data_IF_231688930323
#
_entry.id   IF_231688930323
#
_cell.length_a   1.000
_cell.length_b   1.000
_cell.length_c   1.000
_cell.angle_alpha   90.00
_cell.angle_beta   90.00
_cell.angle_gamma   90.00
#
_symmetry.space_group_name_H-M   'P 1'
#
loop_
_entity.id
_entity.type
_entity.pdbx_description
1 polymer ?
#
# COMPACT_ATOMS: atom_id res chain seq x y z
N UNK A 1 13.54 -23.94 64.78
CA UNK A 1 13.60 -22.81 64.07
C UNK A 1 13.55 -23.83 62.27
N UNK A 2 12.69 -23.80 61.67
CA UNK A 2 13.25 -23.36 59.92
C UNK A 2 11.50 -22.76 59.87
N UNK A 3 11.28 -21.74 59.22
CA UNK A 3 10.62 -21.26 58.50
C UNK A 3 10.42 -21.53 57.27
N UNK A 4 9.23 -22.46 56.28
CA UNK A 4 9.25 -22.51 55.13
C UNK A 4 8.15 -21.84 54.48
N UNK A 5 8.52 -20.19 53.81
CA UNK A 5 7.48 -19.08 53.40
C UNK A 5 7.79 -20.13 51.92
N UNK A 6 6.09 -20.15 51.40
CA UNK A 6 6.15 -20.40 50.15
C UNK A 6 5.19 -19.23 49.55
N UNK A 7 6.26 -18.90 48.24
CA UNK A 7 6.20 -17.95 47.44
C UNK A 7 5.02 -18.73 46.22
N UNK A 8 3.92 -18.03 46.23
CA UNK A 8 2.76 -18.33 45.32
C UNK A 8 3.47 -17.20 44.41
N UNK A 9 4.26 -17.03 43.31
CA UNK A 9 4.19 -16.39 41.92
C UNK A 9 2.61 -16.25 41.16
N UNK A 10 2.12 -15.45 41.17
CA UNK A 10 0.81 -15.13 39.86
C UNK A 10 1.55 -15.08 39.14
N UNK A 11 1.30 -15.70 37.56
CA UNK A 11 1.23 -15.73 36.37
C UNK A 11 -0.13 -15.07 36.20
N UNK A 12 -0.09 -13.53 36.25
CA UNK A 12 -1.37 -13.22 35.41
C UNK A 12 -1.46 -13.09 34.02
N UNK A 13 -1.81 -14.53 33.21
CA UNK A 13 -2.42 -14.46 31.99
C UNK A 13 -3.19 -13.11 32.31
N UNK A 14 -2.62 -12.16 31.06
CA UNK A 14 -3.24 -11.13 30.83
C UNK A 14 -4.56 -12.23 29.09
N UNK A 15 -5.32 -12.40 29.33
CA UNK A 15 -5.97 -12.78 27.95
C UNK A 15 -6.00 -12.01 27.00
N UNK A 16 -5.09 -11.78 25.87
CA UNK A 16 -5.16 -11.15 24.72
C UNK A 16 -6.65 -11.22 24.36
N UNK A 17 -6.81 -10.27 23.99
CA UNK A 17 -8.27 -9.88 23.54
C UNK A 17 -8.48 -10.50 21.71
N UNK A 18 -9.70 -11.43 21.40
CA UNK A 18 -9.95 -11.99 19.82
C UNK A 18 -9.17 -10.70 18.99
N UNK A 19 -9.33 -9.27 19.11
CA UNK A 19 -8.68 -8.32 18.17
C UNK A 19 -7.14 -8.56 18.14
N UNK A 20 -6.99 -8.47 19.28
CA UNK A 20 -5.09 -8.17 19.01
C UNK A 20 -4.73 -9.72 18.92
N UNK A 21 -5.18 -10.71 18.53
CA UNK A 21 -4.74 -11.99 18.60
C UNK A 21 -5.12 -12.02 17.11
N UNK A 22 -6.19 -11.31 16.48
CA UNK A 22 -6.23 -11.07 14.89
C UNK A 22 -5.63 -10.04 13.96
N UNK A 23 -4.99 -9.47 15.12
CA UNK A 23 -3.72 -8.19 14.71
C UNK A 23 -2.25 -8.79 14.48
N UNK A 24 -2.46 -9.64 15.87
CA UNK A 24 -0.41 -10.00 16.03
C UNK A 24 -0.57 -11.52 15.21
N UNK A 25 -1.46 -12.10 15.01
CA UNK A 25 -1.62 -13.20 13.90
C UNK A 25 -1.69 -12.53 12.53
N UNK A 26 -1.74 -11.28 11.87
CA UNK A 26 -1.90 -10.43 10.51
C UNK A 26 -0.41 -10.24 10.35
N UNK A 27 -0.09 -9.30 11.30
CA UNK A 27 1.70 -8.71 10.89
C UNK A 27 2.36 -9.87 11.73
N UNK A 28 2.28 -11.05 11.76
CA UNK A 28 3.32 -12.37 12.63
C UNK A 28 3.34 -13.82 11.56
N UNK A 29 2.02 -14.06 11.04
CA UNK A 29 1.61 -14.89 10.28
C UNK A 29 2.47 -14.33 8.68
N UNK A 30 2.76 -15.91 7.87
CA UNK A 30 3.22 -16.03 6.78
C UNK A 30 4.81 -15.57 6.56
N UNK A 31 5.71 -15.49 7.82
CA UNK A 31 7.21 -15.29 7.50
C UNK A 31 7.45 -13.99 8.12
N UNK A 32 6.23 -13.22 8.37
CA UNK A 32 6.45 -11.94 8.58
C UNK A 32 7.58 -11.79 10.11
N UNK A 33 8.15 -10.74 10.48
CA UNK A 33 8.80 -10.18 11.36
C UNK A 33 8.42 -9.28 12.09
N UNK A 34 7.41 -9.03 13.24
CA UNK A 34 7.10 -7.78 13.66
C UNK A 34 7.93 -6.81 14.00
N UNK A 35 7.34 -5.47 13.47
CA UNK A 35 8.25 -3.91 13.62
C UNK A 35 7.50 -3.15 14.64
N UNK A 36 8.08 -2.63 15.51
CA UNK A 36 7.64 -1.91 16.72
C UNK A 36 6.53 -0.64 15.90
N UNK A 37 5.58 -0.39 16.26
CA UNK A 37 4.45 0.68 16.01
C UNK A 37 4.67 1.96 16.14
N UNK A 38 5.73 1.97 17.52
CA UNK A 38 5.59 3.45 18.05
C UNK A 38 6.92 4.21 17.30
N UNK A 39 7.64 3.09 17.32
CA UNK A 39 9.15 3.49 16.59
C UNK A 39 8.83 4.12 14.61
N UNK A 40 8.13 3.31 14.17
CA UNK A 40 7.63 3.02 12.93
C UNK A 40 7.14 4.56 12.87
N UNK A 41 5.89 4.53 13.73
CA UNK A 41 5.26 5.65 13.86
C UNK A 41 5.68 7.63 13.79
N UNK A 42 6.96 7.43 14.79
CA UNK A 42 7.68 8.17 15.38
C UNK A 42 9.12 8.61 13.71
N UNK A 43 9.20 7.56 13.10
CA UNK A 43 10.04 7.78 11.90
C UNK A 43 9.29 8.75 11.05
N UNK A 44 8.00 8.18 11.08
CA UNK A 44 6.85 8.59 9.40
C UNK A 44 6.69 10.16 9.55
N UNK A 45 6.62 10.45 10.91
CA UNK A 45 6.28 11.71 11.61
C UNK A 45 7.61 12.56 11.10
N UNK A 46 8.66 12.18 11.90
CA UNK A 46 9.71 13.03 11.87
C UNK A 46 10.23 13.39 10.11
N UNK A 47 10.48 12.16 9.35
CA UNK A 47 10.25 11.96 8.02
C UNK A 47 9.36 12.96 7.02
N UNK A 48 8.50 13.25 7.86
CA UNK A 48 7.33 14.47 7.28
C UNK A 48 7.36 15.66 7.63
N UNK A 49 7.80 16.03 8.98
CA UNK A 49 8.25 17.36 9.36
C UNK A 49 8.68 18.00 8.64
N UNK A 50 9.64 17.39 8.06
CA UNK A 50 11.14 18.37 6.86
C UNK A 50 10.33 19.08 6.05
N UNK A 51 8.96 18.99 5.73
CA UNK A 51 8.06 19.12 4.74
C UNK A 51 7.27 20.83 4.75
N UNK A 52 7.86 21.33 5.18
CA UNK A 52 7.53 22.96 5.66
C UNK A 52 6.15 22.78 5.30
N UNK A 53 5.05 22.74 6.33
CA UNK A 53 3.59 22.78 6.22
C UNK A 53 3.02 23.64 7.74
N UNK A 54 2.54 24.89 7.79
CA UNK A 54 2.34 25.25 8.65
C UNK A 54 1.69 24.67 9.76
N UNK A 55 2.46 25.19 11.23
CA UNK A 55 2.49 24.81 12.78
C UNK A 55 0.66 24.21 12.63
N UNK A 56 0.78 23.21 12.95
CA UNK A 56 -0.62 22.11 12.80
C UNK A 56 -0.40 21.96 14.21
N UNK A 57 -1.82 21.60 15.14
CA UNK A 57 -1.96 21.11 16.58
C UNK A 57 -1.69 19.62 16.34
N UNK A 58 -1.71 19.36 15.22
CA UNK A 58 -1.62 17.88 14.55
C UNK A 58 -0.47 17.31 14.48
N UNK A 59 -0.23 15.67 14.05
CA UNK A 59 1.11 14.94 13.96
C UNK A 59 1.18 15.04 12.13
N UNK A 60 2.44 15.59 11.46
CA UNK A 60 2.63 15.92 10.17
C UNK A 60 1.76 14.36 9.63
N UNK A 61 1.58 13.23 10.22
CA UNK A 61 1.22 12.01 9.05
C UNK A 61 -0.35 12.06 9.65
N UNK A 62 -0.99 12.58 10.24
CA UNK A 62 -2.49 12.64 11.04
C UNK A 62 -3.08 12.64 9.80
N UNK A 63 -3.28 13.24 8.65
CA UNK A 63 -3.90 13.59 7.52
C UNK A 63 -3.74 12.11 6.76
N UNK A 64 -2.73 11.30 6.65
CA UNK A 64 -2.28 10.81 5.60
C UNK A 64 -2.96 9.30 6.17
N UNK A 65 -3.91 8.59 5.09
CA UNK A 65 -4.88 7.58 4.87
C UNK A 65 -3.55 6.04 4.61
N UNK A 66 -4.47 5.15 5.60
CA UNK A 66 -3.96 3.83 5.56
C UNK A 66 -2.70 3.35 4.06
N UNK A 67 -3.77 3.42 3.41
CA UNK A 67 -2.67 3.36 2.04
C UNK A 67 -1.21 3.54 2.08
N UNK A 68 -1.44 5.34 1.62
CA UNK A 68 -0.28 6.16 1.82
C UNK A 68 0.70 5.86 3.18
N UNK A 69 0.37 5.23 4.04
CA UNK A 69 0.90 5.02 5.71
C UNK A 69 1.72 4.21 5.27
N UNK A 70 1.39 2.64 4.52
CA UNK A 70 2.20 1.05 4.51
C UNK A 70 3.36 1.76 3.60
N UNK A 71 2.44 2.20 2.37
CA UNK A 71 3.82 2.78 1.41
C UNK A 71 5.32 3.42 2.25
N UNK A 72 4.75 4.48 2.77
CA UNK A 72 5.80 5.58 3.23
C UNK A 72 6.92 4.64 4.42
N UNK A 73 6.08 3.43 5.31
CA UNK A 73 6.65 2.42 5.70
C UNK A 73 7.37 1.68 5.19
N UNK A 74 7.32 1.34 4.21
CA UNK A 74 8.43 0.87 3.53
C UNK A 74 9.33 1.52 2.99
N UNK A 75 9.04 2.63 2.41
CA UNK A 75 10.12 3.59 2.04
C UNK A 75 10.79 3.90 2.73
N UNK A 76 11.32 4.28 4.16
CA UNK A 76 11.80 4.59 5.06
C UNK A 76 12.45 3.38 5.86
N UNK A 77 11.54 2.17 5.91
CA UNK A 77 12.77 1.14 6.12
C UNK A 77 13.47 -0.47 5.00
N UNK A 78 13.07 0.27 4.03
CA UNK A 78 14.00 0.04 2.78
C UNK A 78 14.87 0.50 2.56
N UNK A 79 15.91 0.25 1.66
CA UNK A 79 16.90 0.85 0.86
C UNK A 79 15.86 1.19 -0.29
N UNK A 80 16.40 2.53 -0.95
CA UNK A 80 15.43 2.98 -2.28
C UNK A 80 15.79 2.11 -3.44
N UNK A 81 15.22 1.60 -4.30
CA UNK A 81 15.19 1.02 -5.73
C UNK A 81 14.84 1.64 -7.02
N UNK A 82 15.72 1.75 -8.00
CA UNK A 82 15.16 2.92 -9.02
C UNK A 82 13.88 1.90 -9.93
N UNK A 83 13.90 0.94 -10.35
CA UNK A 83 12.82 0.09 -11.10
C UNK A 83 12.23 -1.18 -10.29
N UNK A 84 10.80 -0.36 -9.43
CA UNK A 84 9.95 -1.29 -8.36
C UNK A 84 8.27 -1.34 -9.14
N UNK A 85 7.96 -2.38 -8.74
CA UNK A 85 6.64 -2.13 -8.52
C UNK A 85 5.64 -2.86 -7.48
N UNK A 86 5.01 -1.79 -6.63
CA UNK A 86 4.28 -2.33 -5.89
C UNK A 86 2.80 -2.61 -5.95
N UNK A 87 2.46 -3.79 -4.96
CA UNK A 87 1.25 -4.46 -4.71
C UNK A 87 0.92 -4.25 -3.30
N UNK A 88 -0.43 -3.35 -3.47
CA UNK A 88 -0.93 -2.97 -1.86
C UNK A 88 -2.48 -3.32 -1.87
N UNK A 89 -2.37 -3.89 -0.88
CA UNK A 89 -3.47 -4.76 -0.68
C UNK A 89 -4.71 -4.20 0.93
N UNK A 90 -5.69 -3.52 0.86
CA UNK A 90 -6.46 -3.05 2.01
C UNK A 90 -7.69 -3.51 2.31
N UNK A 91 -7.63 -4.02 3.85
CA UNK A 91 -9.27 -4.58 4.05
C UNK A 91 -9.72 -3.79 5.37
N UNK A 92 -11.21 -3.84 5.16
CA UNK A 92 -11.74 -2.80 6.51
C UNK A 92 -12.22 -3.93 7.67
N UNK A 93 -11.70 -3.76 8.78
CA UNK A 93 -12.24 -4.85 9.59
C UNK A 93 -12.96 -4.35 11.01
N UNK A 94 -13.92 -4.48 11.29
CA UNK A 94 -14.97 -3.76 12.29
C UNK A 94 -14.80 -4.80 13.56
N UNK A 95 -14.14 -4.26 14.65
CA UNK A 95 -13.97 -4.70 15.99
C UNK A 95 -15.46 -3.91 16.95
N UNK A 96 -15.85 -4.96 17.54
CA UNK A 96 -16.76 -4.37 19.05
C UNK A 96 -15.96 -3.70 19.69
N UNK A 97 -16.26 -2.60 19.75
CA UNK A 97 -15.97 -1.89 21.34
C UNK A 97 -16.43 -2.85 22.57
N UNK A 98 -15.47 -2.42 23.62
CA UNK A 98 -16.11 -3.45 24.70
C UNK A 98 -17.33 -3.12 25.27
N UNK A 99 -17.87 -3.88 25.97
CA UNK A 99 -19.64 -3.70 26.39
C UNK A 99 -20.04 -1.91 26.33
N UNK A 100 -20.95 -1.53 25.36
CA UNK A 100 -21.81 -0.24 25.45
C UNK A 100 -21.02 0.80 24.73
N UNK A 101 -19.46 0.25 23.72
CA UNK A 101 -19.18 1.61 23.18
C UNK A 101 -19.39 0.99 21.39
N UNK A 102 -19.23 2.16 20.55
CA UNK A 102 -19.36 2.21 18.73
C UNK A 102 -18.11 0.99 18.62
N UNK A 103 -18.38 0.70 17.56
CA UNK A 103 -17.54 -0.49 16.40
C UNK A 103 -16.47 0.40 15.98
N UNK A 104 -15.37 0.01 15.67
CA UNK A 104 -14.08 0.41 15.39
C UNK A 104 -13.64 -0.12 14.05
N UNK A 105 -13.22 0.58 13.29
CA UNK A 105 -12.68 0.08 12.00
C UNK A 105 -11.49 0.05 11.90
N UNK A 106 -10.41 -1.20 11.43
CA UNK A 106 -9.31 -1.01 11.26
C UNK A 106 -9.41 -1.36 9.92
N UNK A 107 -8.17 -0.85 9.50
CA UNK A 107 -7.64 -1.31 8.11
C UNK A 107 -6.05 -1.93 7.97
N UNK A 108 -6.42 -3.45 7.46
CA UNK A 108 -5.35 -3.84 7.45
C UNK A 108 -4.65 -3.84 6.38
N UNK A 109 -3.64 -3.01 5.91
CA UNK A 109 -2.76 -3.21 4.69
C UNK A 109 -1.59 -3.97 4.44
N UNK A 110 -1.16 -4.25 3.23
CA UNK A 110 0.12 -5.14 2.92
C UNK A 110 0.32 -4.05 1.56
N UNK A 111 1.88 -3.88 1.89
CA UNK A 111 2.43 -3.34 0.79
C UNK A 111 3.73 -4.42 0.27
N UNK A 112 3.71 -4.58 -1.14
CA UNK A 112 5.04 -5.28 -0.93
C UNK A 112 5.34 -4.63 -2.86
N UNK A 113 6.82 -4.48 -2.58
CA UNK A 113 7.70 -3.85 -3.26
C UNK A 113 8.48 -4.96 -3.79
N UNK A 114 8.39 -4.96 -5.70
CA UNK A 114 9.03 -5.43 -6.40
C UNK A 114 10.08 -5.32 -7.15
N UNK A 115 11.45 -5.74 -6.95
CA UNK A 115 12.32 -5.06 -7.30
C UNK A 115 12.63 -5.82 -8.84
N UNK A 116 12.56 -4.93 -9.93
CA UNK A 116 12.12 -5.08 -11.33
C UNK A 116 13.38 -4.24 -12.61
N UNK A 117 14.80 -4.07 -11.65
CA UNK A 117 16.09 -4.39 -12.05
C UNK A 117 16.46 -5.58 -12.48
N UNK A 118 16.63 -6.75 -11.57
CA UNK A 118 16.79 -8.02 -12.69
C UNK A 118 16.28 -7.94 -14.17
N UNK A 119 14.55 -8.09 -13.81
CA UNK A 119 13.78 -8.42 -14.90
C UNK A 119 14.02 -7.44 -16.13
N UNK A 120 14.23 -6.25 -16.20
CA UNK A 120 14.32 -5.15 -16.64
C UNK A 120 16.13 -5.92 -17.81
N UNK A 121 16.55 -5.79 -16.73
CA UNK A 121 18.10 -6.20 -17.18
C UNK A 121 18.10 -7.32 -18.25
N UNK A 122 17.75 -8.31 -17.59
CA UNK A 122 17.53 -9.76 -18.43
C UNK A 122 16.33 -9.14 -20.02
N UNK A 123 15.81 -8.39 -20.09
CA UNK A 123 14.95 -7.94 -21.32
C UNK A 123 15.78 -7.18 -22.02
N UNK A 124 16.56 -6.05 -21.69
CA UNK A 124 17.87 -5.65 -22.43
C UNK A 124 18.83 -6.66 -22.95
N UNK A 125 18.93 -7.57 -22.38
CA UNK A 125 20.48 -8.82 -22.68
C UNK A 125 19.76 -9.21 -23.63
N UNK A 126 18.54 -9.71 -23.93
CA UNK A 126 18.04 -10.42 -24.68
C UNK A 126 17.50 -9.83 -26.17
N UNK A 127 17.26 -8.78 -25.91
CA UNK A 127 16.92 -7.55 -26.72
C UNK A 127 18.16 -7.01 -27.68
N UNK A 128 19.26 -6.77 -26.95
CA UNK A 128 20.88 -5.76 -27.47
C UNK A 128 21.96 -6.75 -27.24
N UNK A 129 21.82 -8.18 -26.24
CA UNK A 129 22.91 -8.24 -26.52
C UNK A 129 23.76 -8.24 -24.52
N UNK A 130 24.30 -9.05 -24.01
CA UNK A 130 24.66 -9.01 -22.86
C UNK A 130 25.92 -7.75 -22.79
N UNK A 131 26.73 -7.59 -24.15
CA UNK A 131 27.84 -6.50 -24.34
C UNK A 131 27.27 -4.99 -24.48
N UNK A 132 25.92 -4.95 -24.88
CA UNK A 132 25.73 -3.66 -25.07
C UNK A 132 24.88 -3.37 -23.87
N UNK A 133 24.66 -3.80 -23.01
CA UNK A 133 23.74 -4.01 -21.20
C UNK A 133 24.46 -3.02 -20.34
N UNK A 134 24.13 -2.32 -19.69
CA UNK A 134 24.68 -2.03 -18.20
C UNK A 134 25.33 -2.94 -17.50
N UNK A 135 26.18 -3.07 -16.31
CA UNK A 135 26.12 -4.13 -15.48
C UNK A 135 25.19 -3.79 -14.26
N UNK A 136 24.57 -5.34 -13.56
CA UNK A 136 23.57 -5.04 -12.86
C UNK A 136 23.46 -4.03 -11.61
N UNK A 137 23.85 -3.89 -11.20
CA UNK A 137 24.48 -2.83 -10.33
C UNK A 137 23.51 -1.32 -10.61
N UNK A 138 23.85 -1.29 -12.21
CA UNK A 138 23.29 -0.01 -12.90
C UNK A 138 21.70 0.15 -13.03
N UNK A 139 20.72 -1.41 -12.69
CA UNK A 139 19.67 -1.33 -12.89
C UNK A 139 18.90 -1.56 -11.40
N UNK A 140 19.66 -1.29 -10.16
CA UNK A 140 19.26 -1.33 -9.10
C UNK A 140 19.23 -3.22 -8.19
N UNK A 141 20.15 -3.26 -7.40
CA UNK A 141 20.29 -4.43 -6.68
C UNK A 141 19.56 -4.37 -5.33
N UNK A 142 18.69 -5.24 -5.00
CA UNK A 142 17.87 -5.75 -3.59
C UNK A 142 17.17 -6.19 -3.57
N UNK A 143 16.08 -6.94 -2.43
CA UNK A 143 15.22 -7.78 -1.99
C UNK A 143 13.46 -7.20 -3.02
N UNK A 144 12.83 -8.21 -2.95
CA UNK A 144 11.60 -7.62 -2.93
C UNK A 144 11.68 -7.84 -1.30
N UNK A 145 10.38 -7.18 -0.60
CA UNK A 145 10.01 -6.13 0.67
C UNK A 145 8.75 -6.23 0.82
N UNK A 146 7.78 -7.02 1.40
CA UNK A 146 6.45 -6.89 2.05
C UNK A 146 6.18 -6.01 3.27
N UNK A 147 5.26 -5.01 3.79
CA UNK A 147 5.08 -4.68 5.02
C UNK A 147 3.37 -5.18 5.04
N UNK A 148 3.05 -5.32 6.64
CA UNK A 148 1.79 -5.48 6.94
C UNK A 148 1.94 -4.44 8.02
N UNK A 149 0.52 -2.93 7.47
CA UNK A 149 0.04 -2.69 8.92
C UNK A 149 -1.06 -2.94 8.91
N UNK A 150 -1.28 -2.80 10.05
CA UNK A 150 -2.60 -2.22 10.84
C UNK A 150 -3.11 -0.98 11.81
N UNK A 151 -3.62 -0.12 11.36
CA UNK A 151 -4.20 1.08 11.53
C UNK A 151 -5.71 1.01 12.27
N UNK A 152 -5.85 2.25 12.46
CA UNK A 152 -7.00 2.63 13.04
C UNK A 152 -7.18 4.10 13.21
N UNK A 153 -8.38 5.00 12.76
CA UNK A 153 -8.73 6.29 13.25
C UNK A 153 -8.94 6.59 14.21
N UNK A 154 -8.00 7.66 14.90
CA UNK A 154 -7.91 7.62 16.46
C UNK A 154 -7.66 9.25 16.38
N UNK A 155 -8.79 10.38 17.22
CA UNK A 155 -8.70 11.89 17.69
C UNK A 155 -8.19 12.47 16.41
N UNK A 156 -8.59 12.76 15.40
CA UNK A 156 -8.09 13.58 14.12
C UNK A 156 -6.87 12.67 13.20
N UNK A 157 -6.15 11.72 13.87
CA UNK A 157 -5.58 10.75 12.85
C UNK A 157 -5.87 9.77 12.62
N UNK A 158 -6.08 9.61 11.08
CA UNK A 158 -6.60 9.39 10.03
C UNK A 158 -6.36 7.32 9.82
N UNK A 159 -4.73 7.72 10.24
CA UNK A 159 -4.37 5.95 9.81
C UNK A 159 -3.16 6.03 11.41
N UNK A 160 -3.66 5.77 12.63
CA UNK A 160 -2.87 5.64 13.62
C UNK A 160 -2.51 3.90 13.55
N UNK A 161 -1.11 3.86 13.39
CA UNK A 161 -0.34 2.48 13.59
C UNK A 161 -0.59 2.09 14.80
N UNK A 162 -1.31 0.71 14.64
CA UNK A 162 -1.38 -0.23 15.85
C UNK A 162 -0.51 -1.29 15.82
N UNK A 163 -0.03 -1.79 14.97
CA UNK A 163 0.54 -3.17 14.52
C UNK A 163 1.67 -2.76 12.78
N UNK A 164 3.17 -3.41 12.77
CA UNK A 164 3.01 -3.37 11.63
C UNK A 164 4.10 -4.56 11.98
N UNK A 165 4.55 -5.25 10.55
CA UNK A 165 5.10 -6.19 10.15
C UNK A 165 6.17 -6.32 9.30
N UNK A 166 7.42 -7.15 8.97
CA UNK A 166 8.08 -7.35 7.87
C UNK A 166 8.59 -8.79 7.30
N UNK A 167 8.72 -8.96 6.31
CA UNK A 167 9.02 -9.65 5.42
C UNK A 167 9.66 -9.28 3.92
N UNK A 168 10.93 -10.61 3.76
CA UNK A 168 11.61 -10.50 2.98
C UNK A 168 11.15 -11.44 1.85
N UNK A 169 10.97 -11.40 0.45
CA UNK A 169 10.23 -12.67 0.01
C UNK A 169 11.88 -12.90 -0.81
N UNK A 170 11.58 -14.20 -1.40
CA UNK A 170 12.45 -14.28 -2.02
C UNK A 170 11.96 -14.90 -3.98
N UNK A 171 12.97 -15.42 -4.34
CA UNK A 171 12.48 -14.98 -6.31
C UNK A 171 11.43 -15.98 -6.40
N UNK A 172 11.19 -17.14 -5.92
CA UNK A 172 9.97 -18.22 -6.16
C UNK A 172 8.93 -17.76 -5.40
N UNK A 173 8.46 -16.51 -4.24
CA UNK A 173 7.45 -16.22 -3.81
C UNK A 173 6.53 -15.12 -4.28
N UNK A 174 8.08 -14.03 -4.60
CA UNK A 174 7.83 -13.20 -5.70
C UNK A 174 7.31 -13.36 -7.26
N UNK A 175 7.65 -14.44 -7.04
CA UNK A 175 7.05 -14.87 -9.04
C UNK A 175 6.52 -15.82 -9.11
N UNK A 176 5.44 -15.72 -8.29
CA UNK A 176 4.13 -16.25 -7.67
C UNK A 176 3.18 -14.94 -7.79
N UNK A 177 3.55 -13.69 -7.26
CA UNK A 177 2.85 -12.80 -6.75
C UNK A 177 1.72 -12.34 -8.06
N UNK A 178 0.47 -11.51 -8.24
CA UNK A 178 -0.13 -11.36 -9.03
C UNK A 178 -0.32 -9.77 -8.52
N UNK A 179 0.01 -8.83 -9.66
CA UNK A 179 -0.27 -7.56 -9.11
C UNK A 179 -1.91 -7.52 -9.85
N UNK A 180 -2.98 -6.93 -9.71
CA UNK A 180 -4.02 -6.82 -10.52
C UNK A 180 -4.15 -7.87 -11.54
N UNK A 181 -4.03 -8.98 -11.36
CA UNK A 181 -4.20 -10.39 -12.39
C UNK A 181 -3.30 -10.56 -13.21
N UNK A 182 -2.04 -9.42 -13.09
CA UNK A 182 -0.54 -9.39 -14.34
C UNK A 182 0.42 -10.39 -13.27
N UNK A 183 1.68 -11.06 -14.05
CA UNK A 183 2.99 -10.85 -12.91
C UNK A 183 3.28 -10.00 -12.15
N UNK A 184 3.49 -9.85 -11.16
CA UNK A 184 4.23 -8.57 -10.45
C UNK A 184 5.53 -8.60 -11.00
N UNK A 185 6.62 -9.57 -11.31
CA UNK A 185 7.79 -9.58 -12.02
C UNK A 185 7.60 -9.39 -13.49
N UNK A 186 6.86 -8.99 -14.12
CA UNK A 186 7.26 -8.37 -15.57
C UNK A 186 7.60 -6.92 -15.42
N UNK A 187 8.76 -6.87 -16.58
CA UNK A 187 9.54 -6.33 -16.72
C UNK A 187 8.90 -4.91 -17.56
N UNK A 188 7.83 -5.30 -18.32
CA UNK A 188 7.28 -4.21 -18.98
C UNK A 188 6.34 -2.97 -17.46
N UNK A 189 5.76 -2.08 -17.77
CA UNK A 189 4.26 -1.70 -17.53
C UNK A 189 3.44 -2.22 -17.73
N UNK A 190 2.53 -2.43 -16.77
CA UNK A 190 1.35 -3.02 -17.16
C UNK A 190 -0.03 -2.73 -16.77
N UNK A 191 -0.03 -1.06 -16.08
CA UNK A 191 -1.03 -0.32 -16.03
C UNK A 191 -1.91 -0.09 -17.01
N UNK A 192 -1.60 0.13 -17.96
CA UNK A 192 -2.57 0.28 -19.16
C UNK A 192 -3.15 -0.59 -19.60
N UNK A 193 -2.93 -1.95 -19.43
CA UNK A 193 -3.95 -2.77 -19.62
C UNK A 193 -4.84 -3.35 -18.80
N UNK A 194 -5.03 -2.77 -17.74
CA UNK A 194 -5.78 -3.46 -16.86
C UNK A 194 -7.19 -3.41 -16.75
N UNK A 195 -7.66 -2.22 -17.62
CA UNK A 195 -8.42 -1.66 -17.60
C UNK A 195 -9.07 -1.07 -18.69
N UNK A 196 -10.26 -0.68 -19.02
CA UNK A 196 -10.51 0.17 -20.50
C UNK A 196 -11.01 1.48 -19.71
N UNK A 197 -9.93 2.11 -19.79
CA UNK A 197 -9.19 3.59 -19.17
C UNK A 197 -10.18 4.59 -19.62
N UNK A 198 -10.84 5.54 -19.35
CA UNK A 198 -10.94 7.03 -19.71
C UNK A 198 -10.02 7.74 -20.76
N UNK A 199 -10.10 8.37 -21.72
CA UNK A 199 -8.81 9.44 -22.06
C UNK A 199 -8.23 10.06 -20.71
N UNK A 200 -6.69 9.64 -20.93
CA UNK A 200 -6.15 10.56 -19.67
C UNK A 200 -5.99 11.90 -19.34
N UNK A 201 -6.58 12.32 -18.91
CA UNK A 201 -6.52 14.31 -18.55
C UNK A 201 -5.71 14.58 -17.41
N UNK A 202 -5.16 16.06 -17.73
CA UNK A 202 -4.33 16.87 -16.85
C UNK A 202 -5.00 17.24 -15.77
N UNK A 203 -4.87 16.74 -14.66
CA UNK A 203 -4.96 17.09 -13.54
C UNK A 203 -4.13 18.41 -12.64
N UNK A 204 -5.05 19.17 -12.02
CA UNK A 204 -4.31 20.20 -10.88
C UNK A 204 -3.31 19.67 -10.11
N UNK A 205 -2.04 20.03 -10.24
CA UNK A 205 -0.36 19.68 -9.61
C UNK A 205 -0.88 19.82 -7.67
N UNK A 206 -0.67 18.88 -7.25
CA UNK A 206 -0.75 19.36 -5.87
C UNK A 206 0.32 20.02 -5.14
N UNK A 207 -0.12 21.46 -4.56
CA UNK A 207 0.46 23.22 -3.93
C UNK A 207 1.40 21.73 -2.83
N UNK A 208 0.93 21.03 -2.38
CA UNK A 208 1.48 20.58 -0.74
C UNK A 208 1.58 19.25 -1.16
N UNK A 209 2.99 18.30 -1.95
CA UNK A 209 3.29 17.25 -2.23
C UNK A 209 3.39 16.57 -0.59
N UNK A 210 3.09 15.60 -0.52
CA UNK A 210 3.30 14.67 0.72
C UNK A 210 4.85 14.37 1.14
N UNK A 211 5.65 14.23 0.02
CA UNK A 211 6.97 14.43 -0.16
C UNK A 211 7.77 15.24 -1.27
N UNK A 212 8.39 15.72 -1.31
CA UNK A 212 8.64 16.80 -2.43
C UNK A 212 8.94 16.20 -3.85
N UNK A 213 8.10 16.53 -4.39
CA UNK A 213 8.19 15.81 -5.83
C UNK A 213 9.56 16.92 -6.61
N UNK A 214 10.85 16.23 -6.74
CA UNK A 214 12.20 17.18 -7.34
C UNK A 214 11.73 17.95 -8.75
N UNK A 215 12.06 18.73 -9.45
CA UNK A 215 12.22 19.39 -10.75
C UNK A 215 12.38 17.82 -11.94
N UNK A 216 13.76 17.76 -11.31
CA UNK A 216 14.55 16.79 -12.59
C UNK A 216 14.86 15.50 -11.13
N UNK A 217 14.03 14.27 -11.31
CA UNK A 217 14.63 13.90 -10.33
C UNK A 217 13.38 12.32 -9.79
N UNK A 218 13.47 11.63 -9.31
CA UNK A 218 12.45 10.44 -8.93
C UNK A 218 11.24 11.45 -8.26
N UNK A 219 9.91 10.86 -9.13
CA UNK A 219 9.10 11.38 -8.53
C UNK A 219 8.87 10.05 -7.05
N UNK A 220 8.51 10.70 -5.79
CA UNK A 220 8.37 9.98 -4.57
C UNK A 220 7.23 8.92 -4.74
N UNK A 221 7.07 7.28 -4.54
CA UNK A 221 5.71 6.78 -4.99
C UNK A 221 4.76 7.01 -3.58
N UNK A 222 4.94 7.54 -2.70
CA UNK A 222 4.47 7.31 -0.89
C UNK A 222 3.51 9.15 -1.67
N UNK A 223 4.51 9.95 -2.56
CA UNK A 223 3.51 11.13 -3.02
C UNK A 223 2.57 10.50 -4.36
N UNK A 224 2.69 10.05 -4.46
CA UNK A 224 1.89 9.50 -5.84
C UNK A 224 0.56 8.42 -4.87
N UNK A 225 0.75 8.10 -4.19
CA UNK A 225 0.08 6.94 -3.27
C UNK A 225 -0.95 7.67 -2.74
N UNK A 226 -0.31 9.12 -1.97
CA UNK A 226 -1.49 10.07 -0.80
C UNK A 226 -2.02 10.71 -2.36
N UNK A 227 -2.12 11.19 -3.20
CA UNK A 227 -2.92 11.86 -4.49
C UNK A 227 -3.66 11.04 -5.16
N UNK A 228 -3.47 9.79 -5.19
CA UNK A 228 -4.76 9.06 -5.28
C UNK A 228 -5.58 8.31 -4.67
N UNK A 229 -4.84 7.71 -3.26
CA UNK A 229 -6.05 7.26 -2.39
C UNK A 229 -6.65 8.29 -1.59
N UNK A 230 -5.90 9.41 -1.36
CA UNK A 230 -6.31 10.80 -0.29
C UNK A 230 -7.94 10.37 -0.59
N UNK A 231 -8.38 10.36 -2.29
CA UNK A 231 -10.11 10.54 -2.43
C UNK A 231 -11.15 9.21 -1.68
N UNK A 232 -10.18 7.89 -1.48
CA UNK A 232 -11.05 7.14 -1.27
C UNK A 232 -11.77 7.25 -0.10
N UNK A 233 -13.35 7.87 -0.16
CA UNK A 233 -14.07 7.26 1.29
C UNK A 233 -14.17 6.26 1.78
N UNK A 234 -14.44 6.10 2.93
CA UNK A 234 -14.07 5.13 4.04
C UNK A 234 -15.51 4.06 3.41
N UNK A 235 -15.15 2.92 3.18
CA UNK A 235 -15.80 2.32 1.83
C UNK A 235 -17.15 2.05 2.73
N UNK A 236 -18.22 2.46 2.15
CA UNK A 236 -19.82 2.05 2.59
C UNK A 236 -19.88 0.54 2.70
N UNK A 237 -19.12 -0.25 3.27
CA UNK A 237 -19.36 -1.77 3.55
C UNK A 237 -19.22 -2.00 5.03
N UNK A 238 -20.34 -2.76 5.23
CA UNK A 238 -20.43 -3.25 6.52
C UNK A 238 -19.09 -3.87 7.44
N UNK A 239 -18.22 -3.69 6.10
CA UNK A 239 -17.01 -3.93 6.85
C UNK A 239 -16.50 -6.03 7.16
N UNK A 240 -15.75 -6.60 7.22
CA UNK A 240 -15.23 -8.03 7.14
C UNK A 240 -15.35 -8.38 8.67
N UNK A 241 -16.50 -8.96 9.50
CA UNK A 241 -16.28 -9.69 10.38
C UNK A 241 -14.84 -10.44 10.62
N UNK A 242 -14.41 -10.25 12.01
CA UNK A 242 -12.87 -11.02 11.92
C UNK A 242 -13.07 -12.75 11.91
N UNK A 243 -12.29 -13.03 10.54
CA UNK A 243 -12.92 -14.03 10.16
C UNK A 243 -11.63 -15.50 11.24
N UNK A 244 -11.37 -16.66 10.50
CA UNK A 244 -10.93 -17.77 11.04
C UNK A 244 -9.01 -17.29 10.37
N UNK A 245 -9.27 -17.09 8.86
CA UNK A 245 -7.99 -16.62 8.89
C UNK A 245 -7.29 -15.23 9.10
N UNK A 246 -6.04 -15.03 9.41
CA UNK A 246 -5.23 -13.50 9.88
C UNK A 246 -6.02 -12.54 8.51
N UNK A 247 -5.47 -13.11 7.53
CA UNK A 247 -5.60 -12.34 6.32
C UNK A 247 -7.09 -12.21 6.05
N UNK A 248 -7.62 -10.84 6.41
CA UNK A 248 -8.66 -10.33 5.67
C UNK A 248 -8.94 -10.44 4.31
N UNK A 249 -10.55 -10.80 3.16
CA UNK A 249 -10.16 -10.45 1.71
C UNK A 249 -9.88 -9.31 1.67
N UNK A 250 -9.19 -8.53 0.58
CA UNK A 250 -8.79 -7.35 0.80
C UNK A 250 -10.58 -6.50 -0.42
N UNK A 251 -10.55 -5.48 -0.07
CA UNK A 251 -11.54 -4.64 -0.61
C UNK A 251 -11.12 -3.81 -1.82
N UNK A 252 -9.38 -3.46 -1.52
CA UNK A 252 -9.05 -2.82 -2.66
C UNK A 252 -7.98 -3.13 -2.92
N UNK A 253 -7.14 -3.41 -4.12
CA UNK A 253 -5.88 -3.37 -4.60
C UNK A 253 -5.27 -2.56 -5.53
N UNK A 254 -4.25 -2.49 -5.21
CA UNK A 254 -3.65 -1.22 -6.10
C UNK A 254 -2.25 -1.81 -6.50
N UNK A 255 -1.57 -0.73 -7.66
CA UNK A 255 -0.34 -1.43 -8.17
C UNK A 255 0.35 0.11 -8.66
N UNK A 256 1.22 0.19 -8.12
CA UNK A 256 2.11 1.63 -8.11
C UNK A 256 3.52 0.90 -9.14
N UNK A 257 3.68 1.61 -9.98
CA UNK A 257 5.11 1.66 -11.06
C UNK A 257 6.13 2.84 -11.14
N UNK A 258 7.45 2.41 -10.33
CA UNK A 258 8.58 3.67 -10.57
C UNK A 258 9.61 3.28 -11.23
N UNK A 259 9.79 3.78 -12.51
CA UNK A 259 11.25 4.28 -13.20
C UNK A 259 10.90 2.50 -14.39
N UNK A 260 9.45 2.34 -14.60
CA UNK A 260 9.49 1.49 -15.44
C UNK A 260 9.09 2.11 -16.36
N UNK A 261 8.73 3.52 -16.87
CA UNK A 261 8.55 4.09 -18.21
C UNK A 261 10.09 4.57 -18.67
N UNK A 262 9.93 5.38 -20.07
CA UNK A 262 10.94 5.97 -20.48
C UNK A 262 10.99 7.54 -19.75
N UNK A 263 10.45 7.42 -19.42
CA UNK A 263 10.52 9.10 -18.45
C UNK A 263 10.46 8.92 -16.91
N UNK A 264 11.02 10.07 -16.17
CA UNK A 264 11.35 9.97 -14.92
C UNK A 264 9.71 9.82 -14.17
N UNK A 265 9.27 9.11 -13.77
CA UNK A 265 7.60 9.05 -13.25
C UNK A 265 7.10 8.18 -12.43
N UNK A 266 6.07 7.71 -12.01
CA UNK A 266 5.49 7.13 -11.66
C UNK A 266 3.87 7.12 -12.20
N UNK A 267 3.63 5.47 -12.28
CA UNK A 267 2.20 5.29 -12.51
C UNK A 267 1.68 4.39 -11.67
N UNK A 268 0.43 4.69 -11.34
CA UNK A 268 -0.03 4.17 -10.29
C UNK A 268 -2.26 3.91 -10.53
N UNK A 269 -2.11 2.85 -10.07
CA UNK A 269 -3.39 2.37 -10.28
C UNK A 269 -4.24 1.42 -9.18
N UNK A 270 -5.97 2.06 -9.08
CA UNK A 270 -6.31 0.71 -7.88
C UNK A 270 -8.09 0.24 -8.40
N UNK A 271 -7.95 -0.48 -7.79
CA UNK A 271 -9.48 -1.10 -8.14
C UNK A 271 -9.79 -1.49 -6.83
N UNK A 272 -10.79 -1.03 -6.79
CA UNK A 272 -11.94 -0.86 -4.83
C UNK A 272 -13.10 -1.40 -5.31
N UNK A 273 -13.56 -2.29 -5.16
CA UNK A 273 -14.72 -3.52 -5.11
C UNK A 273 -15.48 -3.59 -3.96
N UNK A 274 -16.50 -4.72 -3.09
CA UNK A 274 -17.50 -4.82 -2.55
C UNK A 274 -17.98 -3.35 -2.96
N UNK A 275 -18.65 -2.67 -3.64
CA UNK A 275 -19.62 -1.50 -3.47
C UNK A 275 -21.01 -1.82 -3.73
N UNK A 276 -21.58 -1.54 -3.24
CA UNK A 276 -23.30 -1.48 -2.89
C UNK A 276 -24.04 -1.27 -3.92
N UNK A 277 -23.18 -1.37 -4.99
CA UNK A 277 -24.15 -1.14 -6.34
C UNK A 277 -24.49 -2.44 -7.43
N UNK A 278 -25.69 -2.35 -7.37
CA UNK A 278 -25.97 -3.52 -8.66
C UNK A 278 -25.58 -3.64 -10.15
N UNK A 279 -24.66 -2.37 -10.31
CA UNK A 279 -24.39 -2.52 -12.23
C UNK A 279 -22.79 -2.17 -11.95
N UNK A 280 -22.28 -1.77 -10.91
CA UNK A 280 -21.10 -1.49 -10.77
C UNK A 280 -20.51 -2.50 -10.03
N UNK A 281 -19.57 -3.18 -10.35
CA UNK A 281 -18.93 -4.07 -10.04
C UNK A 281 -17.41 -3.79 -8.74
N UNK A 282 -16.44 -2.89 -9.64
CA UNK A 282 -15.90 -2.22 -9.24
C UNK A 282 -15.62 -1.05 -9.85
N UNK A 283 -15.14 0.32 -8.75
CA UNK A 283 -14.20 1.54 -9.33
C UNK A 283 -12.76 1.10 -10.20
N UNK A 284 -12.20 1.93 -10.69
CA UNK A 284 -10.72 1.95 -11.29
C UNK A 284 -10.63 3.76 -11.08
N UNK A 285 -9.18 3.95 -10.62
CA UNK A 285 -8.69 5.19 -10.75
C UNK A 285 -7.57 4.72 -11.55
N UNK A 286 -6.31 5.98 -12.04
CA UNK A 286 -5.05 5.74 -12.33
C UNK A 286 -4.62 7.06 -12.33
N UNK A 287 -3.07 7.08 -12.10
CA UNK A 287 -2.58 8.74 -11.89
C UNK A 287 -1.20 8.12 -12.57
N UNK A 288 -0.86 8.95 -13.07
CA UNK A 288 0.63 9.19 -13.86
C UNK A 288 1.33 10.03 -13.08
N UNK A 289 2.41 10.68 -12.44
CA UNK A 289 3.10 11.74 -12.37
C UNK A 289 4.42 11.18 -13.21
N UNK A 290 4.67 12.93 -13.85
CA UNK A 290 5.68 13.02 -14.16
C UNK A 290 6.73 13.81 -13.51
N UNK A 291 8.19 14.00 -13.89
CA UNK A 291 9.09 14.55 -13.68
C UNK A 291 8.74 15.96 -13.65
N UNK A 292 8.93 16.82 -12.73
CA UNK A 292 8.02 18.20 -12.24
C UNK A 292 6.72 18.63 -12.15
N UNK A 293 5.83 17.33 -11.66
CA UNK A 293 4.94 17.07 -11.03
C UNK A 293 3.89 16.82 -11.54
N UNK A 294 3.96 17.30 -12.63
CA UNK A 294 2.84 17.16 -13.92
C UNK A 294 1.60 15.94 -13.66
N UNK A 295 0.50 16.07 -13.53
CA UNK A 295 -0.13 15.04 -12.85
C UNK A 295 -0.97 14.44 -13.97
N UNK A 296 -1.70 13.31 -14.54
CA UNK A 296 -2.86 13.09 -15.81
C UNK A 296 -3.26 12.06 -14.53
N UNK A 297 -4.58 11.87 -14.60
CA UNK A 297 -5.37 10.51 -14.51
C UNK A 297 -6.26 10.56 -15.52
N UNK A 298 -6.68 9.02 -14.79
CA UNK A 298 -7.82 8.51 -15.68
C UNK A 298 -8.64 7.59 -14.86
N UNK A 299 -10.54 7.18 -15.31
CA UNK A 299 -10.64 6.14 -14.26
C UNK A 299 -11.30 4.79 -15.60
N UNK A 300 -11.83 3.69 -15.09
CA UNK A 300 -12.70 2.94 -15.82
C UNK A 300 -13.68 2.33 -14.72
N UNK A 301 -14.43 1.77 -14.97
CA UNK A 301 -15.86 1.02 -14.12
C UNK A 301 -15.63 -0.17 -14.93
N UNK A 302 -15.94 -1.33 -13.64
CA UNK A 302 -16.00 -2.88 -14.01
C UNK A 302 -17.65 -2.87 -13.19
N UNK A 303 -18.01 -3.52 -14.41
CA UNK A 303 -19.68 -3.24 -14.68
C UNK A 303 -20.22 -5.18 -13.91
N UNK A 304 -20.77 -5.08 -12.75
CA UNK A 304 -21.60 -6.34 -13.02
C UNK A 304 -22.97 -7.27 -13.57
N UNK A 305 -22.34 -6.50 -14.24
CA UNK A 305 -23.86 -6.87 -15.74
C UNK A 305 -23.20 -6.71 -17.07
N UNK A 306 -23.43 -7.50 -18.15
CA UNK A 306 -22.96 -7.29 -19.43
C UNK A 306 -21.58 -7.07 -19.62
N UNK A 307 -20.80 -6.37 -20.66
CA UNK A 307 -19.37 -6.22 -20.74
C UNK A 307 -18.46 -6.49 -19.33
N UNK A 308 -17.49 -6.96 -19.24
CA UNK A 308 -16.69 -6.36 -17.90
C UNK A 308 -15.99 -5.22 -17.62
N UNK A 309 -16.09 -4.16 -18.31
CA UNK A 309 -15.90 -2.63 -18.36
C UNK A 309 -16.56 -1.94 -19.52
N UNK A 310 -17.19 -1.10 -18.66
CA UNK A 310 -18.35 -0.15 -19.58
C UNK A 310 -16.81 0.77 -20.37
N UNK A 311 -17.89 1.08 -21.89
CA UNK A 311 -16.89 1.85 -22.31
C UNK A 311 -16.29 3.43 -21.93
N UNK A 312 -15.35 4.34 -22.23
CA UNK A 312 -15.21 5.03 -21.83
C UNK A 312 -16.42 6.36 -21.97
N UNK A 313 -16.82 6.64 -20.76
CA UNK A 313 -18.10 7.72 -20.63
C UNK A 313 -19.19 7.55 -20.59
N UNK A 314 -19.36 6.36 -20.59
CA UNK A 314 -20.59 5.26 -20.56
C UNK A 314 -21.12 4.92 -19.05
N UNK A 315 -22.11 4.59 -18.89
CA UNK A 315 -22.69 3.70 -17.77
C UNK A 315 -22.53 2.67 -17.90
N UNK A 316 -22.68 2.00 -16.69
CA UNK A 316 -22.34 0.11 -16.28
C UNK A 316 -24.25 -0.02 -16.77
N UNK A 317 -24.60 -1.35 -17.22
CA UNK A 317 -25.74 -1.51 -17.51
C UNK A 317 -26.92 -2.17 -16.29
#
# INVERSE_FOLDING_TARGET
MLTATLVLALLANHATSPDDATIDGYVQSGGFDPVDADELADAINAALEGNDAARSALLPAASVDPLTMAVLALQLGEAPLERTRYRITHASVWFDASPGGARSAYSFVEVTRFNLGPAVRRSLEEAYGEDNVAPPEAFGEGPHTAWRLVTRPLRGNRALIVAAGRRTLNEDDAGREQCLGQPCLSADPGIDDLARWSAMAQADTPQNWLQPVPADGPVPPASVAHLIFDAIAEPETDGAVPSVSFVPDPDIEAVIESGLGQDAGVDASYRQHGLLDDSVSAIWERAAVLAGGVVFTATAYECARGPQFAEPGAFCP
#
